data_IF_144405753485
#
_entry.id   IF_144405753485
#
_cell.length_a   1.000
_cell.length_b   1.000
_cell.length_c   1.000
_cell.angle_alpha   90.00
_cell.angle_beta   90.00
_cell.angle_gamma   90.00
#
_symmetry.space_group_name_H-M   'P 1'
#
loop_
_entity.id
_entity.type
_entity.pdbx_description
1 polymer ?
#
# COMPACT_ATOMS: atom_id res chain seq x y z
N UNK A 1 -3.18 -21.85 17.10
CA UNK A 1 -3.79 -21.13 17.84
C UNK A 1 -4.28 -20.10 16.96
N UNK A 2 -5.46 -20.26 16.37
CA UNK A 2 -7.10 -19.81 15.63
C UNK A 2 -7.14 -18.50 16.32
N UNK A 3 -6.54 -17.04 16.04
CA UNK A 3 -6.52 -15.65 15.70
C UNK A 3 -7.95 -16.05 15.60
N UNK A 4 -9.37 -15.85 16.65
CA UNK A 4 -10.55 -15.05 16.24
C UNK A 4 -10.68 -14.30 15.36
N UNK A 5 -11.21 -14.21 14.08
CA UNK A 5 -11.17 -12.72 13.74
C UNK A 5 -13.08 -12.37 13.44
N UNK A 6 -13.38 -11.91 14.36
CA UNK A 6 -15.02 -12.03 14.26
C UNK A 6 -15.16 -10.92 13.54
N UNK A 7 -14.55 -10.08 12.48
CA UNK A 7 -15.00 -9.09 11.48
C UNK A 7 -14.85 -10.39 10.00
N UNK A 8 -14.95 -11.30 10.16
CA UNK A 8 -15.11 -12.19 8.73
C UNK A 8 -16.50 -12.77 9.18
N UNK A 9 -17.63 -12.54 10.17
CA UNK A 9 -18.63 -12.67 10.47
C UNK A 9 -19.42 -11.50 9.72
N UNK A 10 -18.90 -10.47 9.75
CA UNK A 10 -19.69 -9.10 8.33
C UNK A 10 -19.42 -9.17 7.70
N UNK A 11 -19.05 -9.94 6.73
CA UNK A 11 -18.61 -10.09 5.08
C UNK A 11 -19.55 -10.62 4.52
N UNK A 12 -20.50 -10.21 3.66
CA UNK A 12 -21.23 -10.41 2.04
C UNK A 12 -20.62 -11.57 1.84
N UNK A 13 -21.52 -12.78 1.99
CA UNK A 13 -20.94 -14.31 1.45
C UNK A 13 -20.96 -14.08 -0.44
N UNK A 14 -20.03 -14.94 -0.09
CA UNK A 14 -18.90 -14.72 -1.28
C UNK A 14 -17.49 -14.18 -1.43
N UNK A 15 -17.23 -13.50 -0.25
CA UNK A 15 -16.31 -12.46 -0.44
C UNK A 15 -15.31 -13.28 0.64
N UNK A 16 -13.93 -13.47 -0.20
CA UNK A 16 -12.81 -14.47 0.19
C UNK A 16 -12.24 -14.09 1.48
N UNK A 17 -11.54 -14.32 2.29
CA UNK A 17 -11.04 -14.18 4.41
C UNK A 17 -10.01 -13.77 3.35
N UNK A 18 -8.84 -14.37 2.12
CA UNK A 18 -7.50 -14.18 2.06
C UNK A 18 -7.52 -14.07 0.65
N UNK A 19 -6.68 -13.56 -0.20
CA UNK A 19 -6.31 -13.40 -1.09
C UNK A 19 -4.81 -14.15 -1.29
N UNK A 20 -4.31 -14.08 -2.88
CA UNK A 20 -3.10 -14.29 -2.87
C UNK A 20 -2.68 -12.83 -3.10
N UNK A 21 -1.64 -12.57 -2.01
CA UNK A 21 -0.40 -11.91 -2.21
C UNK A 21 0.70 -12.09 -2.37
N UNK A 22 1.41 -11.18 -3.71
CA UNK A 22 2.81 -11.33 -3.69
C UNK A 22 3.69 -11.58 -2.71
N UNK A 23 5.09 -12.48 -2.81
CA UNK A 23 5.72 -12.71 -1.70
C UNK A 23 7.10 -11.21 -1.90
N UNK A 24 6.63 -10.20 -1.51
CA UNK A 24 7.13 -9.05 -1.51
C UNK A 24 6.59 -7.81 0.31
N UNK A 25 7.78 -7.24 0.36
CA UNK A 25 7.46 -6.47 1.77
C UNK A 25 6.61 -5.16 1.20
N UNK A 26 5.55 -4.85 2.34
CA UNK A 26 4.95 -3.90 1.68
C UNK A 26 5.19 -2.09 1.28
N UNK A 27 6.76 -1.75 1.96
CA UNK A 27 7.29 -0.61 1.19
C UNK A 27 7.43 -1.41 -0.17
N UNK A 28 7.72 -1.91 -0.78
CA UNK A 28 8.27 -2.76 -2.13
C UNK A 28 7.08 -2.13 -3.23
N UNK A 29 5.75 -2.30 -2.55
CA UNK A 29 4.99 -1.26 -3.62
C UNK A 29 5.11 -0.13 -4.36
N UNK A 30 5.56 0.98 -2.83
CA UNK A 30 5.81 2.23 -2.99
C UNK A 30 7.32 2.33 -4.39
N UNK A 31 7.74 1.50 -3.98
CA UNK A 31 9.06 1.35 -4.70
C UNK A 31 8.73 1.17 -6.24
N UNK A 32 8.39 -0.41 -6.57
CA UNK A 32 7.80 -0.04 -7.42
C UNK A 32 6.87 1.14 -8.43
N UNK A 33 6.03 2.00 -7.47
CA UNK A 33 5.58 3.06 -7.76
C UNK A 33 5.94 4.22 -8.72
N UNK A 34 6.83 4.21 -7.53
CA UNK A 34 7.73 5.38 -7.91
C UNK A 34 8.46 5.33 -9.22
N UNK A 35 8.99 4.05 -9.37
CA UNK A 35 9.86 3.54 -10.93
C UNK A 35 8.93 3.69 -11.75
N UNK A 36 7.87 3.08 -11.78
CA UNK A 36 6.64 3.10 -12.73
C UNK A 36 6.28 4.37 -13.26
N UNK A 37 5.80 5.36 -12.24
CA UNK A 37 5.04 6.55 -12.02
C UNK A 37 6.21 7.91 -11.37
N UNK A 38 7.06 8.11 -11.62
CA UNK A 38 7.90 8.38 -10.95
C UNK A 38 7.39 10.16 -11.20
N UNK A 39 6.94 10.66 -11.98
CA UNK A 39 6.38 12.34 -12.22
C UNK A 39 5.06 12.35 -11.68
N UNK A 40 3.99 10.67 -11.24
CA UNK A 40 2.69 11.25 -11.15
C UNK A 40 2.39 11.48 -9.31
N UNK A 41 1.78 12.33 -9.04
CA UNK A 41 1.18 12.70 -7.91
C UNK A 41 1.22 11.45 -7.08
N UNK A 42 1.90 11.35 -6.05
CA UNK A 42 1.44 9.87 -5.23
C UNK A 42 0.46 11.16 -4.10
N UNK A 43 0.99 12.18 -3.48
CA UNK A 43 -0.22 12.55 -2.62
C UNK A 43 -0.29 14.27 -2.68
N UNK A 44 -1.83 14.78 -2.00
CA UNK A 44 -1.52 15.94 -1.94
C UNK A 44 -1.52 16.55 -0.57
N UNK A 45 -0.99 17.25 0.41
CA UNK A 45 -0.60 17.09 1.28
C UNK A 45 -0.32 19.02 2.20
N UNK A 46 -1.16 19.43 3.01
CA UNK A 46 -1.10 20.72 3.23
C UNK A 46 -0.88 21.56 2.07
N UNK A 47 -1.67 21.83 0.65
CA UNK A 47 -1.35 22.07 -0.22
C UNK A 47 -0.17 21.64 -1.16
N UNK A 48 0.97 20.94 -0.82
CA UNK A 48 2.01 20.33 -1.38
C UNK A 48 1.74 19.27 -2.64
N UNK A 49 2.00 19.31 -3.35
CA UNK A 49 2.04 18.05 -4.55
C UNK A 49 3.17 17.40 -4.18
N UNK A 50 3.36 15.79 -4.06
CA UNK A 50 4.27 15.27 -3.51
C UNK A 50 4.54 13.79 -4.50
N UNK A 51 5.64 14.23 -5.50
CA UNK A 51 5.36 12.68 -6.71
C UNK A 51 5.73 11.37 -6.03
N UNK A 52 5.61 10.39 -6.77
CA UNK A 52 5.92 9.07 -6.37
C UNK A 52 7.16 9.15 -5.77
N UNK A 53 8.02 9.44 -6.67
CA UNK A 53 9.81 9.41 -6.45
C UNK A 53 10.30 10.12 -5.67
N UNK A 54 9.65 11.16 -5.33
CA UNK A 54 9.93 12.44 -4.34
C UNK A 54 9.58 11.40 -2.96
N UNK A 55 7.87 10.77 -3.03
CA UNK A 55 7.93 10.22 -1.45
C UNK A 55 8.88 9.32 -1.20
N UNK A 56 8.68 8.55 -2.26
CA UNK A 56 9.99 7.14 -2.17
C UNK A 56 11.41 7.86 -1.68
N UNK A 57 12.00 9.16 -1.95
CA UNK A 57 13.07 9.28 -1.57
C UNK A 57 12.83 9.51 -0.05
N UNK A 58 11.69 10.37 -0.15
CA UNK A 58 11.50 10.82 1.65
C UNK A 58 11.61 10.06 2.61
N UNK A 59 11.03 8.52 2.12
CA UNK A 59 10.54 7.52 3.19
C UNK A 59 12.01 6.58 3.63
N UNK A 60 12.66 6.87 2.64
CA UNK A 60 14.32 6.33 2.49
C UNK A 60 15.56 7.16 2.87
N UNK A 61 15.20 7.77 3.49
CA UNK A 61 16.35 8.67 4.08
C UNK A 61 16.65 8.59 5.39
N UNK A 62 16.11 7.47 6.76
CA UNK A 62 16.37 7.08 8.04
C UNK A 62 17.07 6.28 7.81
#
# INVERSE_FOLDING_TARGET
MNADRPWLKSYEPGIPSTLKYPDIPLQQFLTHAAERFPNNPATFFFGNKITYKELNELTNRC
#
